data_IF_166190351963
#
_entry.id   IF_166190351963
#
_cell.length_a   1.000
_cell.length_b   1.000
_cell.length_c   1.000
_cell.angle_alpha   90.00
_cell.angle_beta   90.00
_cell.angle_gamma   90.00
#
_symmetry.space_group_name_H-M   'P 1'
#
loop_
_entity.id
_entity.type
_entity.pdbx_description
1 polymer ?
#
# COMPACT_ATOMS: atom_id res chain seq x y z
N UNK A 1 12.50 17.02 5.07
CA UNK A 1 13.11 15.07 5.63
C UNK A 1 12.15 15.10 6.88
N UNK A 2 11.59 13.48 6.97
CA UNK A 2 11.38 12.56 7.79
C UNK A 2 12.00 12.80 9.36
N UNK A 3 11.64 12.90 9.92
CA UNK A 3 12.68 13.23 11.59
C UNK A 3 12.75 11.61 11.94
N UNK A 4 11.95 10.50 11.48
CA UNK A 4 11.89 8.88 12.16
C UNK A 4 13.50 8.60 11.93
N UNK A 5 13.97 8.15 13.11
CA UNK A 5 14.94 7.35 13.01
C UNK A 5 15.35 6.09 13.05
N UNK A 6 14.21 5.46 12.60
CA UNK A 6 14.17 4.28 12.22
C UNK A 6 12.83 3.87 11.39
N UNK A 7 12.56 3.44 10.40
CA UNK A 7 11.20 2.68 9.84
C UNK A 7 11.32 1.43 9.13
N UNK A 8 10.36 0.76 9.28
CA UNK A 8 10.61 -0.99 8.78
C UNK A 8 9.31 -0.45 7.53
N UNK A 9 9.47 -1.90 7.00
CA UNK A 9 8.68 -2.11 5.70
C UNK A 9 8.35 -3.21 5.80
N UNK A 10 7.01 -3.43 6.05
CA UNK A 10 6.11 -4.70 6.14
C UNK A 10 6.05 -5.15 4.29
N UNK A 11 6.59 -5.83 3.87
CA UNK A 11 6.77 -6.08 2.83
C UNK A 11 7.70 -5.67 1.45
N UNK A 12 8.31 -6.44 0.55
CA UNK A 12 9.38 -5.46 0.09
C UNK A 12 8.89 -5.92 -1.66
N UNK A 13 7.54 -5.26 -2.05
CA UNK A 13 7.02 -5.48 -3.22
C UNK A 13 6.99 -4.42 -3.78
N UNK A 14 6.35 -3.94 -4.83
CA UNK A 14 6.08 -2.82 -5.45
C UNK A 14 6.28 -1.51 -5.03
N UNK A 15 5.59 -1.32 -3.78
CA UNK A 15 4.94 -0.24 -3.35
C UNK A 15 6.15 -0.18 -2.22
N UNK A 16 6.81 -1.43 -1.35
CA UNK A 16 7.55 -1.32 -0.26
C UNK A 16 8.55 -0.69 -0.52
N UNK A 17 9.64 -1.05 -1.53
CA UNK A 17 10.43 -1.17 -2.03
C UNK A 17 10.72 -0.14 -2.84
N UNK A 18 9.90 0.78 -3.61
CA UNK A 18 9.60 1.95 -3.82
C UNK A 18 9.22 2.94 -3.24
N UNK A 19 9.19 3.02 -1.97
CA UNK A 19 9.23 3.48 -0.90
C UNK A 19 10.39 3.85 -0.23
N UNK A 20 11.00 2.55 0.13
CA UNK A 20 12.51 2.67 0.24
C UNK A 20 13.81 3.28 -0.56
N UNK A 21 13.22 2.73 -1.35
CA UNK A 21 14.51 3.91 -2.97
C UNK A 21 13.91 4.99 -2.96
N UNK A 22 12.79 5.95 -2.95
CA UNK A 22 12.61 7.05 -2.79
C UNK A 22 12.87 7.90 -1.66
N UNK A 23 12.79 7.14 -0.65
CA UNK A 23 13.75 8.10 0.66
C UNK A 23 14.67 8.08 0.71
N UNK A 24 15.05 6.83 0.05
CA UNK A 24 17.52 6.79 0.03
C UNK A 24 17.81 8.22 -1.15
N UNK A 25 16.74 8.29 -2.39
CA UNK A 25 16.69 8.89 -3.48
C UNK A 25 16.88 10.40 -2.38
N UNK A 26 16.00 10.79 -1.66
CA UNK A 26 15.66 12.26 -1.42
C UNK A 26 16.39 12.22 -0.11
N UNK A 27 17.47 11.66 0.41
CA UNK A 27 18.43 11.66 1.50
C UNK A 27 18.25 11.86 2.99
N UNK A 28 17.21 10.56 2.82
CA UNK A 28 16.87 10.16 4.32
C UNK A 28 17.87 9.30 4.56
N UNK A 29 18.72 9.54 5.61
CA UNK A 29 19.83 8.59 6.64
C UNK A 29 19.30 8.13 7.57
N UNK A 30 18.28 7.99 8.02
CA UNK A 30 18.11 6.80 9.56
C UNK A 30 17.78 6.04 8.93
N UNK A 31 17.27 5.01 10.24
CA UNK A 31 17.72 3.59 9.53
C UNK A 31 16.51 2.80 8.64
N UNK A 32 16.57 2.39 7.87
CA UNK A 32 15.76 1.30 7.25
C UNK A 32 15.82 0.02 7.44
N UNK A 33 14.84 -0.89 7.60
CA UNK A 33 14.59 -2.08 7.78
C UNK A 33 13.33 -2.43 6.74
N UNK A 34 13.51 -3.97 6.99
CA UNK A 34 11.79 -4.40 6.18
C UNK A 34 11.54 -5.95 6.88
N UNK A 35 10.56 -6.13 6.30
CA UNK A 35 10.05 -7.78 6.65
C UNK A 35 9.79 -8.37 5.18
N UNK A 36 10.34 -9.12 4.99
CA UNK A 36 10.06 -10.03 3.21
C UNK A 36 9.71 -11.87 3.81
N UNK A 37 8.99 -12.05 4.14
CA UNK A 37 8.93 -13.57 3.54
C UNK A 37 9.88 -14.43 2.66
N UNK A 38 10.17 -14.02 1.86
CA UNK A 38 11.06 -14.76 0.63
C UNK A 38 12.56 -14.34 0.77
N UNK A 39 13.60 -15.09 1.11
CA UNK A 39 14.59 -14.69 1.51
C UNK A 39 15.63 -14.16 0.02
N UNK A 40 15.34 -14.55 -1.22
CA UNK A 40 15.88 -14.30 -2.24
C UNK A 40 15.46 -12.56 -2.41
N UNK A 41 14.42 -12.22 -1.90
CA UNK A 41 13.64 -10.65 -1.64
C UNK A 41 14.77 -9.77 -0.64
N UNK A 42 14.85 -10.47 0.32
CA UNK A 42 15.33 -9.98 1.28
C UNK A 42 16.80 -9.65 1.23
N UNK A 43 17.68 -10.56 0.76
CA UNK A 43 18.96 -10.87 0.27
C UNK A 43 19.33 -9.77 -1.09
N UNK A 44 18.43 -9.91 -2.25
CA UNK A 44 18.23 -8.63 -3.35
C UNK A 44 18.05 -7.21 -2.49
N UNK A 45 17.33 -7.10 -1.61
CA UNK A 45 16.72 -5.42 -1.13
C UNK A 45 18.31 -5.17 -0.54
N UNK A 46 18.83 -5.83 0.33
CA UNK A 46 19.86 -5.29 0.94
C UNK A 46 21.11 -4.95 -0.21
N UNK A 47 21.47 -6.31 -0.75
CA UNK A 47 22.31 -6.14 -2.07
C UNK A 47 22.55 -5.19 -3.06
N UNK A 48 21.19 -4.48 -3.32
CA UNK A 48 20.81 -3.27 -3.74
C UNK A 48 20.85 -1.56 -2.65
N UNK A 49 21.11 -2.15 -2.02
CA UNK A 49 20.92 -0.70 -0.41
C UNK A 49 19.55 -0.31 -0.75
N UNK A 50 18.69 -1.13 -0.91
CA UNK A 50 17.18 -0.22 -1.08
C UNK A 50 16.79 -0.05 0.70
N UNK A 51 17.05 -1.37 1.67
CA UNK A 51 17.53 -1.13 2.62
C UNK A 51 18.60 -1.67 3.83
N UNK A 52 18.67 -1.08 4.93
CA UNK A 52 19.88 -1.58 5.50
C UNK A 52 19.99 -3.37 5.87
N UNK A 53 18.90 -3.48 6.34
CA UNK A 53 18.87 -4.82 6.51
C UNK A 53 17.61 -5.40 6.34
N UNK A 54 17.25 -6.70 6.66
CA UNK A 54 15.98 -7.08 5.96
C UNK A 54 15.71 -8.76 6.16
N UNK A 55 14.62 -9.18 7.25
CA UNK A 55 14.17 -10.10 8.04
C UNK A 55 13.21 -10.46 7.29
N UNK A 56 13.36 -11.90 8.52
CA UNK A 56 12.01 -12.90 8.15
C UNK A 56 11.33 -12.88 9.25
N UNK A 57 11.34 -12.39 10.30
CA UNK A 57 10.69 -12.40 11.83
C UNK A 57 10.39 -11.13 11.72
N UNK A 58 9.00 -11.02 11.65
CA UNK A 58 8.47 -9.69 12.23
C UNK A 58 9.19 -9.04 13.28
N UNK A 59 9.12 -9.37 14.62
CA UNK A 59 9.63 -8.37 15.91
C UNK A 59 11.22 -8.05 15.12
N UNK A 60 11.78 -8.76 14.87
CA UNK A 60 13.97 -8.05 14.39
C UNK A 60 13.72 -7.14 13.21
N UNK A 61 12.11 -7.24 12.74
CA UNK A 61 11.90 -6.30 11.41
C UNK A 61 11.86 -4.62 11.80
N UNK A 62 10.71 -4.69 13.32
CA UNK A 62 10.64 -3.56 13.98
C UNK A 62 11.13 -3.06 14.92
N UNK A 63 12.49 -3.78 15.38
CA UNK A 63 13.01 -2.95 16.61
C UNK A 63 14.13 -2.31 16.60
N UNK A 64 14.20 -0.99 17.17
CA UNK A 64 14.79 0.19 16.80
C UNK A 64 13.95 1.03 16.09
N UNK A 65 12.68 0.57 15.57
CA UNK A 65 11.89 1.21 14.52
C UNK A 65 10.91 2.44 15.28
N UNK A 66 10.73 3.29 14.70
CA UNK A 66 9.68 4.86 15.34
C UNK A 66 8.26 4.55 14.21
N UNK A 67 8.29 4.13 12.85
CA UNK A 67 7.70 4.14 11.76
C UNK A 67 7.51 2.61 11.28
N UNK A 68 6.22 1.86 11.27
CA UNK A 68 5.81 0.39 10.57
C UNK A 68 5.04 0.94 9.43
N UNK A 69 5.65 0.64 8.50
CA UNK A 69 4.65 1.12 6.56
C UNK A 69 4.14 -0.39 6.39
N UNK A 70 3.10 -0.88 6.34
CA UNK A 70 2.06 -1.93 6.27
C UNK A 70 1.84 -2.04 4.59
N UNK A 71 3.20 -2.40 3.56
CA UNK A 71 2.91 -3.23 2.36
C UNK A 71 3.02 -4.16 1.57
N UNK A 72 1.61 -4.75 2.52
CA UNK A 72 1.02 -6.30 1.72
C UNK A 72 -0.18 -6.00 1.49
N UNK A 73 -0.77 -6.73 0.97
CA UNK A 73 -2.55 -6.88 0.65
C UNK A 73 -3.00 -6.52 2.45
N UNK A 74 -4.40 -6.20 1.69
CA UNK A 74 -5.37 -4.91 3.20
C UNK A 74 -5.63 -6.11 4.30
N UNK A 75 -5.84 -7.40 3.51
CA UNK A 75 -6.21 -8.34 4.80
C UNK A 75 -5.29 -9.06 5.43
N UNK A 76 -4.06 -9.30 4.74
CA UNK A 76 -2.45 -9.47 5.71
C UNK A 76 -2.06 -7.80 6.48
N UNK A 77 -2.49 -6.92 6.08
CA UNK A 77 -2.04 -6.02 7.29
C UNK A 77 -2.53 -5.75 8.87
N UNK A 78 -3.98 -6.58 8.59
CA UNK A 78 -5.14 -6.63 9.87
C UNK A 78 -4.33 -8.01 10.50
N UNK A 79 -3.69 -9.29 9.97
CA UNK A 79 -2.78 -10.23 10.06
C UNK A 79 -1.61 -9.70 10.72
N UNK A 80 -0.78 -8.93 10.22
CA UNK A 80 0.21 -8.36 11.08
C UNK A 80 0.00 -7.51 12.31
N UNK A 81 -1.39 -6.84 11.97
CA UNK A 81 -1.26 -5.14 12.85
C UNK A 81 -1.64 -6.74 14.33
N UNK A 82 -2.15 -7.96 14.44
CA UNK A 82 -2.50 -8.46 15.58
C UNK A 82 -1.09 -9.07 16.04
N UNK A 83 0.03 -9.38 15.22
CA UNK A 83 1.21 -9.83 15.76
C UNK A 83 1.75 -8.95 16.00
N UNK A 84 1.78 -7.52 15.89
CA UNK A 84 2.59 -6.20 16.11
C UNK A 84 2.07 -6.02 17.49
N UNK A 85 1.05 -5.75 17.65
CA UNK A 85 0.38 -5.18 18.59
C UNK A 85 1.07 -5.21 20.16
N UNK A 86 1.69 -6.55 20.50
CA UNK A 86 2.15 -6.68 21.78
C UNK A 86 3.56 -6.35 21.97
N UNK A 87 3.91 -6.15 20.27
CA UNK A 87 5.60 -5.66 20.66
C UNK A 87 5.39 -3.83 20.33
N UNK A 88 4.59 -3.29 19.99
CA UNK A 88 4.61 -1.75 19.80
C UNK A 88 4.87 -1.27 21.43
N UNK A 89 5.63 0.00 21.09
CA UNK A 89 6.96 0.67 22.22
C UNK A 89 5.97 1.84 22.13
N UNK A 90 6.01 2.76 23.09
CA UNK A 90 5.30 4.00 23.49
C UNK A 90 6.24 5.04 21.78
N UNK A 91 5.17 4.99 21.52
CA UNK A 91 5.66 6.50 20.18
C UNK A 91 6.21 5.91 19.02
N UNK A 92 5.62 4.45 19.33
CA UNK A 92 5.89 3.90 17.43
C UNK A 92 4.76 4.30 16.83
N UNK A 93 4.39 4.20 15.78
CA UNK A 93 3.63 4.60 14.34
C UNK A 93 3.29 3.81 13.39
N UNK A 94 2.47 3.18 12.86
CA UNK A 94 1.92 2.30 12.06
C UNK A 94 0.84 2.92 11.18
N UNK A 95 1.52 2.52 9.94
CA UNK A 95 0.54 3.45 8.58
C UNK A 95 0.40 1.74 7.48
N UNK A 96 -0.15 2.06 6.57
CA UNK A 96 -0.64 1.10 5.50
C UNK A 96 -0.27 2.17 4.33
N UNK A 97 -0.28 1.33 2.82
CA UNK A 97 -0.33 1.71 1.67
C UNK A 97 -1.67 1.05 1.02
N UNK A 98 -2.92 0.46 1.57
CA UNK A 98 -4.12 -0.04 1.24
C UNK A 98 -5.11 0.66 0.23
N UNK A 99 -5.74 0.43 -0.62
CA UNK A 99 -6.50 1.05 -1.34
C UNK A 99 -7.62 1.17 -0.83
N UNK A 100 -8.60 0.44 0.23
CA UNK A 100 -9.54 1.01 0.59
C UNK A 100 -9.55 1.08 2.48
N UNK A 101 -10.00 1.98 3.05
CA UNK A 101 -9.60 2.50 4.46
C UNK A 101 -10.65 2.69 5.28
N UNK A 102 -12.15 2.27 4.46
CA UNK A 102 -13.05 2.22 5.71
C UNK A 102 -12.92 1.34 6.60
N UNK A 103 -12.24 -0.07 5.63
CA UNK A 103 -12.35 -1.38 6.29
C UNK A 103 -11.52 -1.46 7.37
N UNK A 104 -9.80 -0.89 7.15
CA UNK A 104 -8.88 -1.04 7.60
C UNK A 104 -8.82 -0.21 8.43
N UNK A 105 -9.14 0.79 8.88
CA UNK A 105 -9.40 1.92 9.84
C UNK A 105 -10.05 1.33 11.18
N UNK A 106 -11.07 0.81 10.84
CA UNK A 106 -11.56 -0.16 11.57
C UNK A 106 -11.16 -1.24 12.19
N UNK A 107 -10.53 -1.90 12.06
CA UNK A 107 -9.56 -3.27 12.17
C UNK A 107 -9.13 -3.06 13.10
N UNK A 108 -8.29 -1.96 12.58
CA UNK A 108 -6.62 -1.51 13.52
C UNK A 108 -7.11 -0.63 14.48
N UNK A 109 -8.19 0.11 14.84
CA UNK A 109 -8.94 0.54 15.96
C UNK A 109 -8.98 -0.35 16.58
N UNK A 110 -9.83 -1.43 16.70
CA UNK A 110 -9.93 -2.75 17.28
C UNK A 110 -8.61 -3.23 17.96
N UNK A 111 -7.31 -3.67 17.46
CA UNK A 111 -6.06 -4.62 17.11
C UNK A 111 -4.88 -3.80 18.08
N UNK A 112 -5.10 -2.30 17.25
CA UNK A 112 -3.86 -1.46 18.03
C UNK A 112 -4.19 -0.48 19.49
N UNK A 113 -3.14 0.15 19.93
CA UNK A 113 -3.31 0.68 21.45
C UNK A 113 -3.86 2.20 20.47
N UNK A 114 -4.41 3.12 20.82
CA UNK A 114 -5.39 4.17 20.48
C UNK A 114 -4.19 5.24 20.14
N UNK A 115 -4.79 5.73 18.89
CA UNK A 115 -3.49 6.78 18.42
C UNK A 115 -2.24 6.15 17.93
N UNK A 116 -1.93 5.07 17.22
CA UNK A 116 -1.06 4.53 17.15
C UNK A 116 -0.97 4.34 15.58
N UNK A 117 -2.46 4.01 14.73
CA UNK A 117 -2.01 4.07 13.51
C UNK A 117 -2.67 5.30 12.94
N UNK A 118 -2.25 5.52 11.97
CA UNK A 118 -2.81 6.74 10.40
C UNK A 118 -2.96 6.12 9.20
N UNK A 119 -3.58 6.02 8.44
CA UNK A 119 -3.95 5.00 7.22
C UNK A 119 -3.18 6.13 6.54
N UNK A 120 -2.90 5.31 5.76
CA UNK A 120 -2.76 5.73 4.27
C UNK A 120 -3.10 5.49 2.93
N UNK A 121 -2.92 5.66 1.79
CA UNK A 121 -3.20 5.39 0.45
C UNK A 121 -2.41 6.36 -0.21
N UNK A 122 -1.46 5.94 -1.06
CA UNK A 122 -0.61 6.42 -2.34
C UNK A 122 -1.29 6.23 -3.56
N UNK A 123 -2.09 6.92 -4.49
CA UNK A 123 -2.42 6.88 -5.09
C UNK A 123 -1.39 6.72 -6.49
N UNK A 124 -0.77 5.70 -6.12
CA UNK A 124 0.17 5.39 -7.24
C UNK A 124 0.20 3.65 -7.21
N UNK A 125 1.21 3.18 -8.53
CA UNK A 125 0.88 1.71 -8.40
C UNK A 125 1.14 1.15 -10.06
N UNK A 126 0.94 0.28 -10.10
CA UNK A 126 1.61 -0.02 -11.67
C UNK A 126 0.40 -1.69 -11.94
N UNK A 127 -0.18 -2.03 -12.75
CA UNK A 127 -0.13 -3.59 -12.36
C UNK A 127 1.06 -4.76 -12.65
N UNK A 128 1.94 -4.07 -12.63
CA UNK A 128 3.84 -4.91 -12.17
C UNK A 128 3.41 -5.11 -10.75
N UNK A 129 4.39 -6.23 -10.68
CA UNK A 129 4.40 -6.70 -8.89
C UNK A 129 5.79 -7.05 -9.14
N UNK A 130 6.22 -6.88 -7.48
CA UNK A 130 7.52 -7.78 -6.77
C UNK A 130 8.46 -6.26 -6.79
N UNK A 131 9.63 -6.84 -6.40
CA UNK A 131 10.81 -6.13 -6.03
C UNK A 131 11.36 -5.90 -7.48
N UNK A 132 11.28 -6.46 -8.34
CA UNK A 132 12.13 -6.09 -9.58
C UNK A 132 11.53 -4.65 -10.28
N UNK A 133 9.61 -4.83 -10.14
CA UNK A 133 9.06 -3.38 -10.76
C UNK A 133 9.27 -2.29 -9.99
N UNK A 134 9.89 -2.49 -8.69
CA UNK A 134 10.12 -1.09 -7.72
C UNK A 134 10.71 0.16 -8.93
N UNK A 135 10.37 1.20 -8.23
CA UNK A 135 10.77 2.89 -8.80
C UNK A 135 10.80 3.71 -8.07
N UNK A 136 12.08 4.15 -7.46
CA UNK A 136 12.58 5.15 -6.63
C UNK A 136 11.57 6.98 -6.83
N UNK A 137 10.92 7.07 -8.11
CA UNK A 137 10.29 7.92 -8.53
C UNK A 137 8.50 7.34 -8.39
N UNK A 138 7.96 6.39 -8.00
CA UNK A 138 7.12 6.13 -7.96
C UNK A 138 6.15 7.22 -7.01
N UNK A 139 6.19 7.52 -6.53
CA UNK A 139 5.52 8.30 -5.15
C UNK A 139 5.86 10.07 -5.89
N UNK A 140 6.57 10.53 -7.16
CA UNK A 140 6.62 11.99 -7.30
C UNK A 140 5.67 12.41 -7.66
N UNK A 141 5.67 13.20 -7.07
CA UNK A 141 4.45 14.35 -7.30
C UNK A 141 2.74 13.19 -7.23
N UNK A 142 2.16 12.19 -6.43
CA UNK A 142 1.76 11.41 -6.56
C UNK A 142 0.60 11.61 -5.30
N UNK A 143 -0.58 11.81 -5.27
CA UNK A 143 -1.40 12.13 -4.11
C UNK A 143 -1.35 11.26 -3.03
N UNK A 144 -0.91 11.17 -1.79
CA UNK A 144 -1.63 10.39 -0.81
C UNK A 144 -2.48 10.69 0.43
N UNK A 145 -3.41 10.45 0.18
CA UNK A 145 -4.94 10.22 1.37
C UNK A 145 -4.37 9.21 2.22
N UNK A 146 -4.52 10.62 3.93
CA UNK A 146 -4.70 10.15 4.92
C UNK A 146 -5.59 9.92 5.39
N UNK A 147 -5.80 9.11 6.08
CA UNK A 147 -6.96 8.40 6.33
C UNK A 147 -6.86 8.44 8.02
N UNK A 148 -7.34 9.35 9.00
CA UNK A 148 -7.13 8.39 10.28
C UNK A 148 -8.78 8.35 11.04
N UNK A 149 -8.66 7.80 11.81
CA UNK A 149 -10.05 8.01 12.59
C UNK A 149 -9.82 9.32 13.26
N UNK A 150 -10.97 10.21 13.85
CA UNK A 150 -11.20 11.18 14.76
C UNK A 150 -10.31 11.71 15.77
N UNK A 151 -9.72 9.94 16.48
CA UNK A 151 -8.85 9.91 17.30
C UNK A 151 -7.46 10.01 17.26
N UNK A 152 -7.00 9.74 16.34
CA UNK A 152 -5.38 9.96 15.95
C UNK A 152 -5.07 11.50 16.17
N UNK A 153 -3.95 11.35 17.52
CA UNK A 153 -3.65 12.89 17.74
C UNK A 153 -2.98 13.40 15.97
N UNK A 154 -2.98 14.90 16.64
CA UNK A 154 -2.65 15.57 14.89
C UNK A 154 -1.18 15.44 14.71
N UNK A 155 0.02 15.60 16.55
CA UNK A 155 1.36 14.81 15.75
C UNK A 155 1.67 13.16 14.93
N UNK A 156 0.33 12.69 15.34
CA UNK A 156 1.10 11.26 14.49
C UNK A 156 0.57 11.31 12.58
N UNK A 157 -0.89 12.46 12.65
CA UNK A 157 -1.08 12.58 11.14
C UNK A 157 -0.19 12.92 10.51
N UNK A 158 0.62 14.01 11.56
CA UNK A 158 2.06 15.07 11.11
C UNK A 158 2.92 13.71 10.54
N UNK A 159 3.51 13.19 11.17
CA UNK A 159 4.22 12.10 11.19
C UNK A 159 4.52 11.43 10.27
N UNK A 160 3.49 11.02 9.45
CA UNK A 160 2.79 9.87 8.72
C UNK A 160 2.72 10.82 7.15
N UNK A 161 2.43 12.16 7.24
CA UNK A 161 2.25 13.36 6.11
C UNK A 161 3.87 13.51 5.79
N UNK A 162 4.76 13.97 6.85
CA UNK A 162 6.24 13.76 6.47
C UNK A 162 6.60 13.01 5.70
N UNK A 163 6.53 11.74 6.40
CA UNK A 163 6.69 10.28 5.55
C UNK A 163 6.67 10.05 4.02
N UNK A 164 5.49 10.78 3.92
CA UNK A 164 5.05 10.78 2.44
C UNK A 164 5.73 11.63 1.56
N UNK A 165 5.70 12.97 2.29
CA UNK A 165 6.09 13.89 1.80
C UNK A 165 8.22 13.98 1.86
N UNK A 166 8.53 13.07 2.44
CA UNK A 166 9.73 12.68 1.86
C UNK A 166 9.89 11.72 0.84
N UNK A 167 8.67 11.06 0.60
CA UNK A 167 9.19 9.88 -0.55
C UNK A 167 8.70 10.91 -1.79
N UNK A 168 8.28 11.82 -1.59
CA UNK A 168 8.06 13.11 -3.02
C UNK A 168 6.82 13.20 -3.26
N UNK A 169 5.88 12.62 -2.48
CA UNK A 169 4.31 12.77 -2.82
C UNK A 169 3.63 13.69 -2.09
N UNK A 170 2.66 14.23 -2.73
CA UNK A 170 2.11 15.20 -2.16
C UNK A 170 1.07 14.76 -1.04
N UNK A 171 0.01 15.22 0.25
CA UNK A 171 -0.40 14.94 1.18
C UNK A 171 -1.92 15.30 1.18
N UNK A 172 -3.17 14.66 1.40
CA UNK A 172 -4.27 15.47 2.18
C UNK A 172 -4.96 14.62 2.58
N UNK A 173 -5.60 14.70 3.61
CA UNK A 173 -7.06 14.14 4.76
C UNK A 173 -7.88 13.67 4.21
N UNK A 174 -8.52 13.08 4.37
CA UNK A 174 -10.05 12.88 4.36
C UNK A 174 -10.38 11.73 5.44
N UNK A 175 -12.02 11.72 5.70
CA UNK A 175 -12.61 10.87 6.00
C UNK A 175 -12.64 9.49 5.22
N UNK A 176 -12.43 8.32 6.21
CA UNK A 176 -11.95 6.80 5.46
C UNK A 176 -14.00 6.72 4.53
N UNK A 177 -14.84 6.86 5.24
CA UNK A 177 -16.06 6.46 4.03
C UNK A 177 -15.92 7.16 2.88
N UNK A 178 -15.69 8.47 3.16
CA UNK A 178 -15.80 9.69 2.18
C UNK A 178 -14.42 9.18 1.09
N UNK A 179 -13.29 8.63 1.50
CA UNK A 179 -12.39 8.09 0.57
C UNK A 179 -12.78 6.89 -0.11
N UNK A 180 -13.43 5.83 0.43
CA UNK A 180 -14.14 4.69 0.02
C UNK A 180 -14.73 5.02 -1.16
N UNK A 181 -15.91 5.96 -1.14
CA UNK A 181 -16.64 6.19 -2.13
C UNK A 181 -16.03 6.96 -3.29
N UNK A 182 -15.43 7.88 -2.95
CA UNK A 182 -14.38 7.94 -4.27
C UNK A 182 -13.96 7.21 -4.80
N UNK A 183 -12.92 6.54 -4.46
CA UNK A 183 -12.21 5.22 -4.84
C UNK A 183 -13.20 4.13 -5.84
N UNK A 184 -14.23 4.24 -4.78
CA UNK A 184 -15.00 3.26 -5.53
C UNK A 184 -15.86 3.54 -6.99
N UNK A 185 -15.92 5.32 -6.98
CA UNK A 185 -16.14 5.73 -8.37
C UNK A 185 -14.90 5.54 -9.80
N UNK A 186 -13.89 6.21 -8.91
CA UNK A 186 -12.79 5.92 -9.70
C UNK A 186 -11.74 5.47 -10.31
N UNK A 187 -11.91 4.45 -9.37
CA UNK A 187 -11.20 3.16 -9.45
C UNK A 187 -11.87 1.81 -9.39
N UNK A 188 -12.48 1.09 -8.41
CA UNK A 188 -13.27 0.00 -8.38
C UNK A 188 -14.17 -0.32 -9.33
N UNK A 189 -14.94 1.20 -9.45
CA UNK A 189 -16.32 0.34 -10.64
C UNK A 189 -15.34 0.41 -12.08
N UNK A 190 -14.45 0.97 -12.76
CA UNK A 190 -13.76 1.34 -13.79
C UNK A 190 -12.98 -0.19 -14.10
N UNK A 191 -12.18 -0.71 -13.07
CA UNK A 191 -11.82 -1.98 -13.09
C UNK A 191 -13.03 -3.42 -13.25
N UNK A 192 -13.73 -3.24 -12.32
CA UNK A 192 -14.95 -4.08 -12.25
C UNK A 192 -15.56 -4.21 -14.07
N UNK A 193 -15.67 -3.08 -14.44
CA UNK A 193 -16.05 -2.64 -15.94
C UNK A 193 -15.42 -3.63 -16.93
N UNK A 194 -14.38 -3.55 -16.69
CA UNK A 194 -13.09 -3.52 -17.66
C UNK A 194 -13.16 -4.90 -17.57
N UNK A 195 -13.27 -5.82 -16.28
CA UNK A 195 -12.89 -6.89 -16.02
C UNK A 195 -14.16 -8.01 -16.75
N UNK A 196 -15.43 -7.01 -16.61
CA UNK A 196 -16.39 -8.15 -17.04
C UNK A 196 -16.56 -7.63 -18.66
N UNK A 197 -16.09 -6.73 -19.22
CA UNK A 197 -16.07 -6.43 -20.77
C UNK A 197 -14.73 -7.43 -21.20
N UNK A 198 -13.96 -7.73 -20.31
CA UNK A 198 -13.01 -8.62 -20.40
C UNK A 198 -13.29 -10.40 -20.58
N UNK A 199 -14.02 -10.28 -19.66
CA UNK A 199 -14.57 -11.34 -19.73
C UNK A 199 -16.03 -11.91 -20.77
N UNK A 200 -16.48 -11.03 -20.91
CA UNK A 200 -17.67 -11.16 -21.93
C UNK A 200 -16.90 -11.36 -23.04
N UNK A 201 -15.88 -10.71 -23.74
CA UNK A 201 -15.72 -10.83 -24.64
C UNK A 201 -14.69 -12.27 -24.93
N UNK A 202 -13.80 -12.90 -24.12
CA UNK A 202 -13.16 -14.58 -24.03
C UNK A 202 -14.56 -15.41 -23.68
N UNK A 203 -15.67 -15.47 -23.63
CA UNK A 203 -16.80 -16.43 -23.44
C UNK A 203 -16.46 -17.34 -24.18
N UNK A 204 -16.79 -17.07 -25.84
CA UNK A 204 -17.53 -17.78 -27.00
C UNK A 204 -15.91 -18.22 -28.21
N UNK A 205 -15.17 -17.42 -28.36
CA UNK A 205 -14.17 -17.57 -29.38
C UNK A 205 -13.01 -17.73 -28.58
N UNK A 206 -12.40 -17.64 -27.63
CA UNK A 206 -11.00 -17.01 -26.56
C UNK A 206 -10.08 -17.05 -27.70
N UNK A 207 -9.74 -18.03 -28.57
CA UNK A 207 -8.19 -18.56 -29.40
C UNK A 207 -8.76 -17.48 -30.57
N UNK A 208 -9.34 -16.95 -31.38
CA UNK A 208 -10.26 -16.32 -32.16
C UNK A 208 -10.28 -14.89 -32.04
N UNK A 209 -10.79 -14.50 -30.67
CA UNK A 209 -11.18 -13.03 -30.50
C UNK A 209 -9.82 -11.85 -30.48
N UNK A 210 -8.74 -12.89 -30.05
CA UNK A 210 -7.74 -11.57 -30.04
C UNK A 210 -7.28 -11.11 -30.99
N UNK A 211 -7.60 -11.60 -32.27
CA UNK A 211 -6.88 -11.24 -34.02
C UNK A 211 -8.41 -10.25 -34.23
N UNK A 212 -9.15 -10.13 -33.56
CA UNK A 212 -9.89 -8.80 -33.90
C UNK A 212 -10.15 -7.80 -33.29
N UNK A 213 -9.29 -7.89 -31.69
CA UNK A 213 -8.92 -6.97 -30.50
C UNK A 213 -8.25 -5.95 -31.12
N UNK A 214 -8.67 -4.42 -31.15
CA UNK A 214 -7.85 -3.23 -31.50
C UNK A 214 -7.73 -2.53 -30.27
N UNK A 215 -7.24 -1.55 -30.58
CA UNK A 215 -6.88 -0.36 -29.40
C UNK A 215 -7.77 -0.25 -28.54
N UNK A 216 -9.08 0.02 -28.96
CA UNK A 216 -10.00 0.76 -28.11
C UNK A 216 -10.36 -1.13 -27.01
N UNK A 217 -10.01 -1.79 -27.12
CA UNK A 217 -10.25 -3.51 -26.22
C UNK A 217 -9.14 -3.03 -25.62
N UNK A 218 -7.64 -2.93 -25.80
CA UNK A 218 -6.58 -3.09 -24.92
C UNK A 218 -6.76 -1.79 -23.74
N UNK A 219 -7.24 -0.92 -24.35
CA UNK A 219 -6.73 0.41 -23.94
C UNK A 219 -8.47 0.36 -22.73
N UNK A 220 -9.64 -0.16 -22.98
CA UNK A 220 -10.22 -0.20 -21.57
C UNK A 220 -10.41 -1.22 -21.21
N UNK A 221 -9.50 -2.81 -21.13
CA UNK A 221 -9.39 -3.63 -20.76
C UNK A 221 -7.98 -3.87 -19.72
N UNK A 222 -6.90 -2.96 -20.14
CA UNK A 222 -6.13 -2.61 -19.45
C UNK A 222 -5.69 -2.88 -17.97
N UNK A 223 -6.82 -2.06 -17.43
CA UNK A 223 -6.98 -2.09 -15.63
C UNK A 223 -7.30 -3.37 -15.36
N UNK A 224 -7.56 -4.68 -16.29
CA UNK A 224 -8.19 -5.56 -15.31
C UNK A 224 -7.21 -6.65 -15.68
N UNK A 225 -5.73 -6.44 -15.63
CA UNK A 225 -4.76 -6.93 -15.86
C UNK A 225 -4.11 -7.34 -14.41
N UNK A 226 -4.76 -6.02 -13.56
CA UNK A 226 -4.28 -6.38 -12.00
C UNK A 226 -4.16 -7.38 -11.08
N UNK A 227 -3.45 -7.34 -9.79
CA UNK A 227 -3.51 -8.77 -9.34
C UNK A 227 -4.96 -9.01 -8.99
N UNK A 228 -5.76 -10.46 -9.27
CA UNK A 228 -6.54 -10.73 -8.66
C UNK A 228 -6.65 -11.07 -7.14
N UNK A 229 -5.61 -11.57 -6.51
CA UNK A 229 -6.17 -11.45 -5.07
C UNK A 229 -5.71 -9.16 -3.96
N UNK A 230 -5.23 -9.02 -4.94
CA UNK A 230 -5.47 -7.44 -4.37
C UNK A 230 -6.72 -7.08 -4.85
N UNK A 231 -7.39 -7.03 -6.02
CA UNK A 231 -8.82 -6.74 -6.73
C UNK A 231 -10.09 -7.69 -5.79
N UNK A 232 -9.61 -8.52 -5.50
CA UNK A 232 -10.58 -9.56 -4.56
C UNK A 232 -10.74 -8.69 -3.37
N UNK A 233 -9.75 -8.26 -2.58
CA UNK A 233 -9.67 -7.96 -1.08
C UNK A 233 -9.97 -6.50 -1.44
N UNK A 234 -9.89 -5.65 -2.22
CA UNK A 234 -10.58 -4.06 -2.46
C UNK A 234 -11.73 -4.25 -2.49
N UNK A 235 -12.49 -4.77 -3.32
CA UNK A 235 -13.91 -5.34 -3.94
C UNK A 235 -14.75 -5.41 -2.72
N UNK A 236 -14.31 -6.73 -1.73
CA UNK A 236 -14.83 -7.00 -0.61
C UNK A 236 -14.36 -6.42 0.12
N UNK A 237 -13.66 -5.32 1.00
CA UNK A 237 -13.48 -4.20 1.86
C UNK A 237 -13.96 -2.89 1.53
N UNK A 238 -14.86 -3.15 0.13
CA UNK A 238 -15.58 -1.74 -0.04
C UNK A 238 -16.82 -1.93 -1.12
N UNK A 239 -17.13 -3.39 -1.09
CA UNK A 239 -18.32 -3.89 -1.43
C UNK A 239 -19.28 -2.99 -1.36
N UNK A 240 -19.79 -2.92 -0.28
CA UNK A 240 -21.50 -1.12 -0.09
C UNK A 240 -21.16 -0.15 -1.42
N UNK A 241 -20.02 0.73 -1.03
CA UNK A 241 -19.65 1.71 -2.02
C UNK A 241 -19.35 1.50 -3.33
N UNK A 242 -19.41 0.25 -3.83
CA UNK A 242 -19.28 -0.31 -5.33
C UNK A 242 -20.06 -0.85 -5.67
N UNK A 243 -21.59 -1.39 -5.07
CA UNK A 243 -22.85 -1.25 -5.30
C UNK A 243 -23.66 -0.51 -5.21
N UNK A 244 -23.32 0.91 -4.57
CA UNK A 244 -24.29 2.18 -4.72
C UNK A 244 -23.94 2.73 -6.29
#
# INVERSE_FOLDING_TARGET
>A
MTQEAGISIVGLGLMGASLAMALRKRGYAGRLVAYARREETRQEAVARGIVDAAYADPDAAIEGTTLIVLCVPIRSCVEFAGELAPLLQPGMLVTDVGSTKSWICRQMAGLLPPGTFVGSHPIAGSEKQGLQAASADLYANALTVLCSHLDAPEPAVARVAALWQAAGARTCRMEPDKHDRLLARTSHLPHVAAAALAKAIGRDCAEQVGAFCGTGFYDSTRVASGSIDMWHDILLTNAAAVAE
#
